data_IF_402697029761
#
_entry.id   IF_402697029761
#
_cell.length_a   1.000
_cell.length_b   1.000
_cell.length_c   1.000
_cell.angle_alpha   90.00
_cell.angle_beta   90.00
_cell.angle_gamma   90.00
#
_symmetry.space_group_name_H-M   'P 1'
#
loop_
_entity.id
_entity.type
_entity.pdbx_description
1 polymer ?
#
# COMPACT_ATOMS: atom_id res chain seq x y z
N UNK A 1 9.96 7.42 -5.26
CA UNK A 1 9.34 5.44 -5.34
C UNK A 1 7.76 6.10 -4.97
N UNK A 2 7.12 5.16 -5.56
CA UNK A 2 5.48 5.06 -4.87
C UNK A 2 5.01 3.60 -4.57
N UNK A 3 4.37 3.37 -3.50
CA UNK A 3 3.50 2.77 -3.14
C UNK A 3 1.97 2.72 -3.34
N UNK A 4 1.91 1.39 -3.82
CA UNK A 4 0.34 1.48 -4.24
C UNK A 4 -0.46 0.36 -3.53
N UNK A 5 -0.69 0.76 -2.25
CA UNK A 5 -1.85 0.20 -1.46
C UNK A 5 -3.15 0.40 -1.81
N UNK A 6 -3.94 -1.19 -2.32
CA UNK A 6 -5.07 -1.27 -2.82
C UNK A 6 -6.46 -1.14 -1.85
N UNK A 7 -6.45 0.02 -2.15
CA UNK A 7 -7.93 0.39 -1.25
C UNK A 7 -8.71 2.16 -1.89
N UNK A 8 -9.82 2.02 -2.05
CA UNK A 8 -9.96 2.84 -2.86
C UNK A 8 -9.78 4.28 -2.81
N UNK A 9 -9.75 5.36 -3.87
CA UNK A 9 -9.58 6.60 -4.01
C UNK A 9 -10.49 7.60 -2.98
N UNK A 10 -9.95 8.10 -2.19
CA UNK A 10 -10.99 9.90 -1.74
C UNK A 10 -9.23 10.24 -2.00
N UNK A 11 -9.59 11.58 -3.01
CA UNK A 11 -8.35 12.61 -3.20
C UNK A 11 -8.75 13.79 -1.85
N UNK A 12 -8.22 13.40 -0.73
CA UNK A 12 -8.29 14.30 0.28
C UNK A 12 -7.51 15.29 0.48
N UNK A 13 -7.66 16.77 0.02
CA UNK A 13 -6.64 17.53 0.59
C UNK A 13 -6.38 17.76 1.82
N UNK A 14 -5.42 17.11 2.24
CA UNK A 14 -4.85 17.47 3.82
C UNK A 14 -4.70 19.02 4.01
N UNK A 15 -5.15 19.82 4.58
CA UNK A 15 -4.38 21.00 5.01
C UNK A 15 -3.40 20.88 6.06
N UNK A 16 -1.89 21.04 5.65
CA UNK A 16 -1.27 21.53 6.27
C UNK A 16 -1.26 22.64 7.19
N UNK A 17 -1.00 22.68 8.71
CA UNK A 17 -0.64 23.31 9.31
C UNK A 17 0.36 23.89 9.70
N UNK A 18 0.45 25.54 9.92
CA UNK A 18 1.63 26.61 9.25
C UNK A 18 3.00 26.29 10.47
N UNK A 19 2.85 25.69 10.94
CA UNK A 19 4.21 24.57 12.24
C UNK A 19 4.72 23.44 11.31
N UNK A 20 4.32 23.20 10.00
CA UNK A 20 5.31 21.93 9.49
C UNK A 20 5.07 20.28 9.43
N UNK A 21 3.96 20.40 10.65
CA UNK A 21 3.55 18.99 10.95
C UNK A 21 2.16 18.61 10.12
N UNK A 22 1.50 17.48 9.75
CA UNK A 22 0.31 16.63 9.90
C UNK A 22 -0.28 17.33 10.79
N UNK A 23 -1.48 17.63 11.14
CA UNK A 23 -2.27 17.72 12.41
C UNK A 23 -3.19 16.08 12.31
N UNK A 24 -2.94 15.48 13.32
CA UNK A 24 -3.66 14.27 13.46
C UNK A 24 -5.28 14.15 12.95
N UNK A 25 -5.43 15.00 13.89
CA UNK A 25 -7.22 15.11 13.78
C UNK A 25 -7.54 15.23 12.31
N UNK A 26 -6.83 15.68 11.13
CA UNK A 26 -6.83 15.66 9.56
C UNK A 26 -6.95 14.50 9.03
N UNK A 27 -5.98 13.67 9.61
CA UNK A 27 -6.08 12.29 9.21
C UNK A 27 -7.23 10.92 9.55
N UNK A 28 -7.53 11.40 10.58
CA UNK A 28 -9.01 10.36 11.18
C UNK A 28 -10.06 10.25 9.87
N UNK A 29 -11.25 11.15 9.23
CA UNK A 29 -11.71 10.78 8.50
C UNK A 29 -10.99 10.00 6.73
N UNK A 30 -10.19 10.25 6.59
CA UNK A 30 -9.85 9.76 5.69
C UNK A 30 -9.31 7.96 6.21
N UNK A 31 -8.57 7.69 7.66
CA UNK A 31 -8.14 6.47 7.95
C UNK A 31 -9.51 5.51 8.39
N UNK A 32 -10.58 6.17 8.51
CA UNK A 32 -12.23 5.62 8.83
C UNK A 32 -12.79 5.26 7.80
N UNK A 33 -12.52 6.21 6.23
CA UNK A 33 -12.85 5.71 5.23
C UNK A 33 -12.36 4.32 4.46
N UNK A 34 -11.18 4.66 4.78
CA UNK A 34 -10.18 3.46 4.26
C UNK A 34 -10.17 1.92 5.24
N UNK A 35 -10.55 2.16 6.16
CA UNK A 35 -11.22 1.16 7.13
C UNK A 35 -12.83 1.00 6.89
N UNK A 36 -13.68 1.37 5.90
CA UNK A 36 -15.26 0.77 5.23
C UNK A 36 -14.75 0.02 3.90
N UNK A 37 -13.18 -0.40 3.65
CA UNK A 37 -13.36 -1.86 2.96
C UNK A 37 -13.52 -3.03 3.70
N UNK A 38 -14.33 -3.64 2.41
CA UNK A 38 -14.88 -5.15 3.46
C UNK A 38 -15.61 -5.85 2.71
N UNK A 39 -15.97 -7.04 2.71
CA UNK A 39 -16.98 -7.86 2.31
C UNK A 39 -18.64 -7.43 3.15
N UNK A 40 -19.43 -7.86 1.95
CA UNK A 40 -20.41 -7.38 2.79
C UNK A 40 -21.26 -9.30 2.83
N UNK A 41 -21.91 -9.21 4.18
CA UNK A 41 -23.07 -10.96 4.04
C UNK A 41 -23.61 -11.10 3.29
N UNK A 42 -24.41 -10.21 2.69
CA UNK A 42 -25.54 -10.19 2.11
C UNK A 42 -24.74 -9.86 0.57
N UNK A 43 -23.68 -9.77 0.37
CA UNK A 43 -23.37 -9.56 -0.89
C UNK A 43 -22.55 -8.26 -1.41
N UNK A 44 -21.39 -8.33 -2.54
CA UNK A 44 -21.61 -7.63 -2.50
C UNK A 44 -19.36 -7.47 -1.87
N UNK A 45 -19.11 -6.68 -2.52
CA UNK A 45 -17.48 -5.64 -1.48
C UNK A 45 -17.07 -4.68 -2.06
N UNK A 46 -16.90 -3.80 -1.08
CA UNK A 46 -15.89 -2.46 -0.80
C UNK A 46 -14.45 -2.82 -1.03
N UNK A 47 -13.80 -2.41 -2.49
CA UNK A 47 -12.46 -2.81 -2.51
C UNK A 47 -12.13 -1.45 -2.40
N UNK A 48 -10.97 -0.71 -1.94
CA UNK A 48 -10.38 0.26 -2.05
C UNK A 48 -8.53 0.65 -2.63
N UNK A 49 -8.54 1.26 -3.52
CA UNK A 49 -7.31 1.35 -4.08
C UNK A 49 -6.89 2.63 -4.11
N UNK A 50 -5.41 2.83 -2.86
CA UNK A 50 -5.10 4.16 -2.70
C UNK A 50 -3.53 4.23 -3.25
N UNK A 51 -3.05 5.47 -3.46
CA UNK A 51 -1.60 5.27 -4.00
C UNK A 51 -0.89 6.29 -2.89
N UNK A 52 -0.02 5.92 -2.38
CA UNK A 52 1.21 6.80 -1.63
C UNK A 52 2.11 7.07 -2.26
N UNK A 53 2.90 8.10 -2.20
CA UNK A 53 4.09 8.44 -2.73
C UNK A 53 5.32 8.64 -1.18
N UNK A 54 6.22 7.55 -2.17
CA UNK A 54 7.36 7.71 -0.70
C UNK A 54 8.89 8.19 -1.45
N UNK A 55 9.83 8.61 -0.34
CA UNK A 55 11.08 8.86 -0.65
C UNK A 55 11.11 10.41 -1.76
N UNK A 56 10.23 11.42 -1.38
CA UNK A 56 9.81 12.40 -2.37
C UNK A 56 10.52 13.92 -1.25
N UNK A 57 11.35 13.52 -0.11
CA UNK A 57 11.79 14.73 0.62
C UNK A 57 10.66 15.24 1.13
N UNK A 58 9.57 14.96 1.14
CA UNK A 58 8.13 15.75 1.56
C UNK A 58 8.31 15.09 3.21
N UNK A 59 8.77 15.83 4.31
CA UNK A 59 7.86 14.76 5.53
C UNK A 59 6.41 14.95 5.59
N UNK A 60 5.35 15.14 4.76
CA UNK A 60 4.54 15.04 4.96
C UNK A 60 3.79 13.95 4.38
N UNK A 61 4.71 13.46 2.91
CA UNK A 61 4.65 12.44 2.66
C UNK A 61 4.77 11.21 3.34
N UNK A 62 5.62 11.27 4.24
CA UNK A 62 6.31 10.19 4.72
C UNK A 62 5.31 9.92 5.64
N UNK A 63 4.89 11.23 6.27
CA UNK A 63 3.97 10.70 7.18
C UNK A 63 2.32 10.17 7.79
N UNK A 64 2.37 11.10 6.13
CA UNK A 64 0.81 10.31 5.76
C UNK A 64 1.33 8.63 5.10
N UNK A 65 2.57 8.28 4.34
CA UNK A 65 2.40 6.41 4.50
C UNK A 65 2.56 5.74 5.52
N UNK A 66 3.32 6.53 6.67
CA UNK A 66 3.54 6.21 7.77
C UNK A 66 2.03 5.39 8.27
N UNK A 67 1.16 6.46 8.32
CA UNK A 67 -0.24 6.24 9.04
C UNK A 67 -0.77 5.34 8.41
N UNK A 68 -0.61 5.13 7.05
CA UNK A 68 -1.83 4.13 6.30
C UNK A 68 -0.93 3.01 6.22
N UNK A 69 0.04 2.71 6.43
CA UNK A 69 1.48 1.48 6.30
C UNK A 69 0.67 0.14 7.35
N UNK A 70 0.52 -0.58 6.33
CA UNK A 70 0.35 -1.93 7.34
C UNK A 70 -1.13 -1.76 7.91
N UNK A 71 -2.41 -0.98 7.36
CA UNK A 71 -3.60 -0.74 7.32
C UNK A 71 -4.10 -1.53 5.71
N UNK A 72 -3.54 -1.44 5.44
CA UNK A 72 -3.61 -2.56 4.32
C UNK A 72 -3.92 -4.03 3.96
N UNK A 73 -4.72 -4.67 2.99
CA UNK A 73 -4.88 -5.97 2.89
C UNK A 73 -4.01 -6.63 1.90
N UNK A 74 -3.46 -5.22 1.25
CA UNK A 74 -2.32 -5.93 0.12
C UNK A 74 -1.15 -4.63 0.14
N UNK A 75 0.03 -4.59 -0.10
CA UNK A 75 0.79 -3.48 -0.67
C UNK A 75 1.57 -3.57 -1.80
N UNK A 76 1.60 -2.97 -3.02
CA UNK A 76 2.61 -3.06 -4.07
C UNK A 76 3.45 -1.85 -3.32
N UNK A 77 4.69 -2.19 -3.61
CA UNK A 77 5.69 -1.21 -3.73
C UNK A 77 6.49 -1.17 -4.98
N UNK A 78 6.99 0.07 -5.76
CA UNK A 78 7.34 0.53 -6.55
C UNK A 78 8.36 0.60 -6.60
N UNK A 79 9.79 0.02 -7.32
CA UNK A 79 11.18 0.40 -7.29
C UNK A 79 12.00 1.58 -8.55
N UNK A 80 12.05 2.54 -8.04
CA UNK A 80 12.87 3.11 -9.10
C UNK A 80 13.40 2.45 -9.96
N UNK A 81 14.84 1.99 -9.24
CA UNK A 81 15.81 1.31 -9.66
C UNK A 81 15.59 0.39 -11.15
N UNK A 82 14.73 -0.29 -11.12
CA UNK A 82 13.35 -1.07 -11.72
C UNK A 82 13.17 -0.69 -12.62
N UNK A 83 12.21 0.75 -12.69
CA UNK A 83 12.31 1.77 -14.00
C UNK A 83 13.14 2.09 -14.53
N UNK A 84 14.07 2.94 -13.91
CA UNK A 84 15.67 3.01 -14.27
C UNK A 84 16.49 1.79 -15.64
N UNK A 85 16.30 0.92 -15.31
CA UNK A 85 16.45 -0.66 -15.95
C UNK A 85 15.36 -1.04 -16.82
N UNK A 86 14.26 -0.24 -16.82
CA UNK A 86 13.66 -0.16 -18.29
C UNK A 86 12.55 -1.75 -17.33
N UNK A 87 12.77 -1.99 -16.39
CA UNK A 87 12.15 -3.20 -15.93
C UNK A 87 10.77 -2.87 -15.22
N UNK A 88 9.50 -3.50 -16.25
CA UNK A 88 8.52 -3.55 -15.99
C UNK A 88 7.23 -4.51 -15.88
N UNK A 89 6.18 -4.59 -14.86
CA UNK A 89 6.26 -3.25 -14.22
C UNK A 89 7.28 -3.72 -12.85
N UNK A 90 7.50 -2.18 -12.84
CA UNK A 90 8.52 -2.05 -11.98
C UNK A 90 8.32 -2.02 -10.30
N UNK A 91 7.51 -3.27 -10.21
CA UNK A 91 7.18 -3.87 -8.78
C UNK A 91 8.29 -4.46 -7.71
N UNK A 92 8.52 -4.02 -6.49
CA UNK A 92 10.00 -4.63 -5.73
C UNK A 92 8.54 -5.47 -5.12
N UNK A 93 8.74 -6.75 -5.78
CA UNK A 93 8.50 -8.44 -4.83
C UNK A 93 8.91 -8.81 -3.86
N UNK A 94 10.04 -7.93 -2.94
CA UNK A 94 10.49 -8.32 -1.70
C UNK A 94 9.79 -7.65 -0.75
N UNK A 95 9.15 -6.58 -1.03
CA UNK A 95 8.76 -5.28 -0.41
C UNK A 95 7.06 -5.43 -0.71
N UNK A 96 6.73 -6.18 -1.33
CA UNK A 96 4.93 -6.14 -1.94
C UNK A 96 4.41 -7.43 -1.07
N UNK A 97 3.55 -7.35 -0.75
CA UNK A 97 2.41 -8.79 -0.58
C UNK A 97 1.03 -8.41 0.08
N UNK A 98 0.72 -9.41 0.04
CA UNK A 98 -1.28 -9.95 0.48
C UNK A 98 -1.23 -10.02 1.75
N UNK A 99 -1.92 -9.77 2.42
CA UNK A 99 -2.19 -10.62 4.21
C UNK A 99 -2.82 -11.45 3.44
N UNK A 100 -2.73 -12.62 3.79
CA UNK A 100 -3.33 -13.98 4.26
C UNK A 100 -3.42 -14.24 2.76
N UNK A 101 -1.90 -14.20 1.71
CA UNK A 101 -1.93 -14.98 0.83
C UNK A 101 -2.59 -16.30 0.32
N UNK A 102 -2.35 -17.12 1.83
CA UNK A 102 -2.85 -18.86 1.71
C UNK A 102 -3.77 -18.96 1.02
N UNK A 103 -4.80 -17.68 1.33
CA UNK A 103 -6.40 -18.07 1.09
C UNK A 103 -6.65 -17.57 0.02
N UNK A 104 -5.79 -17.17 -1.04
CA UNK A 104 -6.14 -16.56 -2.28
C UNK A 104 -5.20 -17.36 -3.78
N UNK A 105 -4.19 -18.07 -2.86
CA UNK A 105 -3.61 -18.75 -3.89
C UNK A 105 -3.51 -20.41 -3.51
N UNK A 106 -3.56 -21.60 -4.24
CA UNK A 106 -3.18 -22.88 -3.83
C UNK A 106 -2.09 -23.06 -3.17
N UNK A 107 -1.53 -23.97 -2.78
CA UNK A 107 -0.67 -24.68 -1.65
C UNK A 107 0.62 -24.66 -2.85
N UNK A 108 0.72 -24.98 -3.77
CA UNK A 108 2.19 -25.72 -4.44
C UNK A 108 2.25 -24.29 -5.58
N UNK A 109 1.29 -23.20 -5.64
CA UNK A 109 2.18 -21.62 -5.94
C UNK A 109 2.43 -21.23 -4.56
N UNK A 110 1.96 -21.02 -3.84
CA UNK A 110 2.23 -20.49 -2.22
C UNK A 110 3.49 -21.02 -2.21
N UNK A 111 3.69 -22.42 -2.14
CA UNK A 111 5.23 -22.74 -1.99
C UNK A 111 6.24 -22.35 -2.84
N UNK A 112 5.96 -22.03 -4.09
CA UNK A 112 6.93 -21.56 -5.09
C UNK A 112 7.00 -20.04 -4.61
N UNK A 113 6.25 -19.29 -4.27
CA UNK A 113 6.42 -17.99 -3.96
C UNK A 113 7.04 -17.55 -2.84
N UNK A 114 6.69 -18.63 -1.69
CA UNK A 114 7.69 -18.81 -0.26
C UNK A 114 9.33 -18.88 -0.67
N UNK A 115 9.61 -19.75 -2.21
CA UNK A 115 11.04 -20.03 -2.37
C UNK A 115 11.50 -18.83 -2.95
N UNK A 116 10.48 -18.20 -4.24
CA UNK A 116 10.62 -17.27 -5.05
C UNK A 116 11.86 -15.77 -4.06
N UNK A 117 10.43 -15.14 -3.03
CA UNK A 117 10.93 -14.41 -2.45
C UNK A 117 12.31 -14.54 -1.29
N UNK A 118 12.94 -16.01 -0.95
CA UNK A 118 13.83 -16.00 -0.57
C UNK A 118 15.02 -16.16 -1.50
N UNK A 119 15.07 -16.50 -2.24
CA UNK A 119 16.25 -16.53 -3.27
C UNK A 119 16.71 -14.84 -3.78
N UNK A 120 15.23 -14.07 -4.00
CA UNK A 120 15.34 -12.86 -4.21
C UNK A 120 15.75 -11.54 -2.50
N UNK A 121 15.28 -12.36 -1.58
CA UNK A 121 16.18 -11.44 -0.43
C UNK A 121 17.30 -12.55 0.73
N UNK A 122 17.92 -12.57 0.16
CA UNK A 122 19.27 -13.91 0.84
C UNK A 122 20.07 -13.19 1.70
#
# INVERSE_FOLDING_TARGET
>A
MSAISVKPVASTRVMAGMSGGVDSSALYPPKRFFGAARNIEEGGSLTIIATALIDTGSRMDEVIFEEFKGTGNCEIVLDRKLSDKRTFPAIDITKSGTRKEELLVDRGTLSKMWVLRRILNP
#
